data_IF_176292004628
#
_entry.id   IF_176292004628
#
_cell.length_a   1.000
_cell.length_b   1.000
_cell.length_c   1.000
_cell.angle_alpha   90.00
_cell.angle_beta   90.00
_cell.angle_gamma   90.00
#
_symmetry.space_group_name_H-M   'P 1'
#
loop_
_entity.id
_entity.type
_entity.pdbx_description
1 polymer ?
#
# COMPACT_ATOMS: atom_id res chain seq x y z
N UNK A 1 -30.41 -22.59 0.76
CA UNK A 1 -29.43 -22.16 -0.29
C UNK A 1 -30.25 -21.48 -0.90
N UNK A 2 -30.47 -19.92 -1.46
CA UNK A 2 -30.88 -19.28 -2.43
C UNK A 2 -31.10 -20.10 -3.98
N UNK A 3 -32.13 -20.97 -4.32
CA UNK A 3 -32.23 -21.50 -5.60
C UNK A 3 -31.25 -20.65 -6.62
N UNK A 4 -30.95 -20.75 -7.54
CA UNK A 4 -29.58 -19.84 -8.95
C UNK A 4 -30.65 -18.99 -9.68
N UNK A 5 -32.60 -19.57 -9.67
CA UNK A 5 -33.04 -19.29 -10.95
C UNK A 5 -33.49 -17.77 -9.92
N UNK A 6 -33.57 -17.65 -8.57
CA UNK A 6 -34.37 -16.68 -7.93
C UNK A 6 -33.36 -15.60 -7.42
N UNK A 7 -31.86 -15.92 -7.49
CA UNK A 7 -30.82 -15.32 -7.04
C UNK A 7 -30.41 -14.14 -8.61
N UNK A 8 -30.46 -15.02 -10.04
CA UNK A 8 -30.41 -14.61 -10.98
C UNK A 8 -31.49 -13.21 -10.96
N UNK A 9 -32.74 -13.32 -10.92
CA UNK A 9 -33.88 -12.40 -10.91
C UNK A 9 -33.52 -11.41 -9.91
N UNK A 10 -33.04 -11.70 -8.62
CA UNK A 10 -32.79 -10.57 -7.79
C UNK A 10 -31.50 -9.32 -8.03
N UNK A 11 -30.48 -10.48 -9.11
CA UNK A 11 -29.64 -9.73 -9.20
C UNK A 11 -29.52 -8.77 -10.50
N UNK A 12 -30.76 -9.31 -11.60
CA UNK A 12 -31.14 -8.71 -12.55
C UNK A 12 -32.01 -6.70 -12.24
N UNK A 13 -32.99 -6.67 -11.00
CA UNK A 13 -33.16 -5.90 -10.44
C UNK A 13 -32.31 -5.35 -9.31
N UNK A 14 -31.54 -5.66 -8.91
CA UNK A 14 -30.57 -5.30 -8.27
C UNK A 14 -30.00 -3.98 -9.42
N UNK A 15 -29.15 -4.76 -10.28
CA UNK A 15 -28.43 -4.03 -11.64
C UNK A 15 -29.16 -2.71 -11.67
N UNK A 16 -30.75 -3.23 -12.52
CA UNK A 16 -31.48 -2.05 -13.17
C UNK A 16 -32.06 -1.11 -12.08
N UNK A 17 -32.05 -1.29 -10.65
CA UNK A 17 -32.76 -0.62 -9.90
C UNK A 17 -31.62 0.38 -9.47
N UNK A 18 -30.04 -0.20 -9.57
CA UNK A 18 -29.17 0.44 -8.68
C UNK A 18 -28.32 1.53 -9.79
N UNK A 19 -28.61 1.45 -11.86
CA UNK A 19 -27.62 2.08 -12.29
C UNK A 19 -28.20 3.82 -12.02
N UNK A 20 -27.29 4.23 -11.86
CA UNK A 20 -27.65 5.88 -12.48
C UNK A 20 -26.90 6.56 -13.66
N UNK A 21 -27.47 7.18 -14.46
CA UNK A 21 -26.88 7.71 -16.09
C UNK A 21 -25.65 8.44 -15.65
N UNK A 22 -24.98 8.07 -16.43
CA UNK A 22 -23.75 8.76 -16.18
C UNK A 22 -23.78 10.31 -16.81
N UNK A 23 -24.81 10.79 -17.33
CA UNK A 23 -25.03 12.01 -17.75
C UNK A 23 -25.30 13.11 -16.50
N UNK A 24 -25.69 12.03 -15.52
CA UNK A 24 -26.38 12.88 -14.26
C UNK A 24 -25.36 13.60 -13.48
N UNK A 25 -23.66 12.84 -13.40
CA UNK A 25 -22.87 13.01 -12.50
C UNK A 25 -22.03 14.87 -13.25
N UNK A 26 -22.64 14.61 -14.44
CA UNK A 26 -21.65 16.01 -15.41
C UNK A 26 -22.38 17.17 -15.09
N UNK A 27 -24.22 16.73 -15.36
CA UNK A 27 -25.47 17.74 -15.01
C UNK A 27 -25.52 18.60 -13.27
N UNK A 28 -24.71 17.50 -12.51
CA UNK A 28 -24.63 18.08 -10.79
C UNK A 28 -23.18 18.37 -10.47
N UNK A 29 -22.50 18.35 -11.28
CA UNK A 29 -20.72 18.48 -11.74
C UNK A 29 -20.65 17.88 -10.19
N UNK A 30 -20.65 16.56 -10.01
CA UNK A 30 -19.78 15.60 -8.95
C UNK A 30 -18.67 15.04 -9.47
N UNK A 31 -17.70 15.43 -8.64
CA UNK A 31 -16.61 14.77 -8.48
C UNK A 31 -16.34 13.55 -8.02
N UNK A 32 -15.86 12.73 -9.37
CA UNK A 32 -16.07 11.17 -9.02
C UNK A 32 -14.69 10.76 -8.66
N UNK A 33 -15.18 10.13 -7.46
CA UNK A 33 -13.77 9.69 -6.84
C UNK A 33 -13.08 10.86 -6.07
N UNK A 34 -13.86 11.88 -5.86
CA UNK A 34 -12.98 13.50 -4.72
C UNK A 34 -12.11 13.67 -6.27
N UNK A 35 -12.27 13.99 -7.88
CA UNK A 35 -11.26 13.99 -8.70
C UNK A 35 -11.73 15.52 -9.25
N UNK A 36 -11.17 16.08 -9.55
CA UNK A 36 -11.53 17.38 -10.50
C UNK A 36 -11.09 16.74 -11.78
N UNK A 37 -11.88 17.55 -13.18
CA UNK A 37 -11.59 17.03 -14.56
C UNK A 37 -10.67 17.03 -15.16
N UNK A 38 -9.19 17.83 -14.38
CA UNK A 38 -7.82 17.79 -14.98
C UNK A 38 -7.26 16.55 -14.38
N UNK A 39 -8.18 16.07 -13.36
CA UNK A 39 -7.50 14.61 -12.72
C UNK A 39 -6.52 14.83 -11.31
N UNK A 40 -6.78 16.29 -11.15
CA UNK A 40 -6.13 16.44 -9.34
C UNK A 40 -7.21 16.15 -8.58
N UNK A 41 -6.57 15.73 -7.15
CA UNK A 41 -7.57 15.45 -6.14
C UNK A 41 -8.57 16.71 -5.62
N UNK A 42 -9.57 16.24 -4.98
CA UNK A 42 -10.60 17.80 -4.45
C UNK A 42 -9.68 17.84 -3.33
N UNK A 43 -9.37 19.10 -2.79
CA UNK A 43 -8.82 19.00 -1.62
C UNK A 43 -9.68 19.24 -0.39
N UNK A 44 -9.23 17.64 0.37
CA UNK A 44 -10.28 17.45 1.58
C UNK A 44 -10.11 17.65 2.89
N UNK A 45 -8.77 18.36 2.90
CA UNK A 45 -8.00 18.56 3.97
C UNK A 45 -6.73 19.09 4.13
N UNK A 46 -5.79 19.70 5.54
CA UNK A 46 -4.63 20.02 5.43
C UNK A 46 -3.80 18.71 6.34
N UNK A 47 -2.48 18.96 5.91
CA UNK A 47 -2.03 17.91 6.56
C UNK A 47 -0.59 18.33 6.86
N UNK A 48 0.50 18.01 8.01
CA UNK A 48 2.06 18.55 7.80
C UNK A 48 2.41 17.29 7.79
N UNK A 49 2.28 16.05 7.56
CA UNK A 49 2.73 14.43 7.64
C UNK A 49 3.38 14.07 6.70
N UNK A 50 2.53 14.37 5.30
CA UNK A 50 3.55 14.21 4.22
C UNK A 50 3.00 15.58 2.92
N UNK A 51 4.22 15.69 2.16
CA UNK A 51 3.82 16.22 0.78
C UNK A 51 4.06 15.56 -0.50
N UNK A 52 3.58 15.20 -1.21
CA UNK A 52 3.45 14.51 -2.36
C UNK A 52 3.42 15.43 -3.51
N UNK A 53 4.34 15.83 -4.28
CA UNK A 53 4.80 16.89 -4.89
C UNK A 53 5.16 16.34 -6.62
N UNK A 54 4.74 16.70 -7.67
CA UNK A 54 4.72 15.98 -8.86
C UNK A 54 4.59 17.61 -10.23
N UNK A 55 4.42 18.42 -9.73
CA UNK A 55 3.42 19.81 -10.45
C UNK A 55 3.96 20.74 -9.91
N UNK A 56 4.16 21.76 -10.21
CA UNK A 56 3.90 22.79 -10.08
C UNK A 56 2.89 24.23 -10.83
N UNK A 57 1.72 25.12 -10.80
CA UNK A 57 1.42 25.45 -10.66
C UNK A 57 1.50 27.33 -11.05
N UNK A 58 1.93 27.87 -12.22
CA UNK A 58 1.79 28.99 -12.69
C UNK A 58 0.92 29.78 -13.55
N UNK A 59 0.57 30.92 -13.05
CA UNK A 59 -0.52 31.29 -13.49
C UNK A 59 -1.72 30.73 -13.94
N UNK A 60 -1.97 29.57 -13.06
CA UNK A 60 -3.03 28.74 -13.37
C UNK A 60 -2.98 27.70 -14.82
N UNK A 61 -1.56 27.61 -14.97
CA UNK A 61 -0.91 26.54 -15.65
C UNK A 61 -0.33 25.38 -14.71
N UNK A 62 -0.24 24.25 -15.23
CA UNK A 62 0.00 22.88 -14.65
C UNK A 62 1.23 22.89 -15.12
N UNK A 63 2.81 22.59 -14.93
CA UNK A 63 3.54 22.30 -15.60
C UNK A 63 4.11 21.24 -14.32
N UNK A 64 4.76 20.28 -14.93
CA UNK A 64 5.15 18.69 -14.53
C UNK A 64 6.40 19.06 -13.74
N UNK A 65 6.82 18.57 -12.41
CA UNK A 65 8.33 18.28 -11.84
C UNK A 65 9.06 17.18 -11.87
N UNK A 66 10.35 17.14 -11.54
CA UNK A 66 10.50 15.81 -10.86
C UNK A 66 10.06 15.45 -9.42
N UNK A 67 9.30 14.56 -9.51
CA UNK A 67 8.70 14.06 -8.17
C UNK A 67 9.35 14.22 -7.25
N UNK A 68 8.64 14.62 -5.28
CA UNK A 68 9.11 15.18 -4.44
C UNK A 68 7.79 13.76 -3.55
N UNK A 69 8.47 13.47 -2.44
CA UNK A 69 8.18 13.09 -1.56
C UNK A 69 8.78 13.33 -0.34
N UNK A 70 7.88 14.21 0.69
CA UNK A 70 8.28 15.01 2.08
C UNK A 70 8.04 14.15 2.78
N UNK A 71 8.47 14.00 4.22
CA UNK A 71 7.78 14.08 5.11
C UNK A 71 8.27 14.44 6.19
N UNK A 72 7.50 15.23 7.25
CA UNK A 72 7.41 16.21 8.25
C UNK A 72 8.61 17.28 7.37
N UNK A 73 8.37 17.62 6.34
CA UNK A 73 9.25 18.51 6.00
C UNK A 73 10.75 18.25 5.55
N UNK A 74 11.24 16.79 5.62
CA UNK A 74 11.85 16.22 5.07
C UNK A 74 11.93 15.38 3.93
N UNK A 75 13.07 15.53 2.98
CA UNK A 75 13.07 14.57 1.80
C UNK A 75 13.38 13.58 1.48
N UNK A 76 12.73 12.25 1.06
CA UNK A 76 12.73 11.26 1.57
C UNK A 76 13.99 10.69 0.63
N UNK A 77 14.73 11.56 -0.17
CA UNK A 77 15.75 11.11 -0.47
C UNK A 77 16.86 11.70 0.13
N UNK A 78 16.88 12.27 0.51
CA UNK A 78 17.98 12.91 1.42
C UNK A 78 17.73 11.38 3.21
N UNK A 79 16.83 11.45 3.76
CA UNK A 79 16.73 10.38 4.75
C UNK A 79 16.68 9.16 4.20
N UNK A 80 16.95 8.84 3.42
CA UNK A 80 17.30 7.60 2.66
C UNK A 80 19.06 7.76 2.21
N UNK A 81 19.51 8.55 1.89
CA UNK A 81 20.83 8.89 1.13
C UNK A 81 21.72 9.07 2.99
N UNK A 82 21.49 9.25 3.77
CA UNK A 82 22.44 9.69 5.03
C UNK A 82 21.94 8.21 5.99
N UNK A 83 21.05 7.49 6.35
CA UNK A 83 20.37 6.34 6.48
C UNK A 83 21.78 5.66 6.07
N UNK A 84 21.76 5.36 4.92
CA UNK A 84 22.76 4.59 3.87
C UNK A 84 24.20 5.09 3.96
N UNK A 85 24.61 5.92 4.13
CA UNK A 85 26.36 6.93 4.21
C UNK A 85 26.77 6.15 5.58
N UNK A 86 25.54 6.51 6.65
CA UNK A 86 25.82 6.03 8.33
C UNK A 86 25.76 4.63 8.67
N UNK A 87 25.50 3.54 7.31
CA UNK A 87 25.35 2.27 7.35
C UNK A 87 24.21 1.78 8.32
N UNK A 88 23.36 2.27 8.61
CA UNK A 88 21.75 2.35 9.81
C UNK A 88 20.62 2.22 9.03
N UNK A 89 19.87 1.21 9.86
CA UNK A 89 18.40 1.20 9.39
C UNK A 89 17.43 2.02 9.73
N UNK A 90 16.98 2.76 8.46
CA UNK A 90 16.20 3.94 8.39
C UNK A 90 14.61 4.07 9.40
N UNK A 91 14.40 2.68 8.97
CA UNK A 91 12.25 2.38 9.12
C UNK A 91 12.27 3.04 10.49
N UNK A 92 12.96 2.97 11.62
CA UNK A 92 12.47 3.23 12.96
C UNK A 92 12.61 4.54 13.16
N UNK A 93 13.78 5.42 12.43
CA UNK A 93 13.83 6.98 12.90
C UNK A 93 12.28 7.41 11.88
N UNK A 94 11.99 6.88 10.37
CA UNK A 94 10.75 7.43 9.73
C UNK A 94 9.74 7.11 10.83
N UNK A 95 9.91 6.25 11.57
CA UNK A 95 8.29 6.14 12.06
C UNK A 95 8.43 6.88 13.04
N UNK A 96 9.26 7.06 13.94
CA UNK A 96 9.89 8.01 14.87
C UNK A 96 9.53 9.68 14.63
N UNK A 97 9.46 9.70 13.62
CA UNK A 97 9.10 11.24 12.42
C UNK A 97 8.41 11.17 12.06
N UNK A 98 7.58 10.51 11.41
CA UNK A 98 5.97 10.43 11.40
C UNK A 98 4.68 10.95 12.66
N UNK A 99 5.06 10.03 13.44
CA UNK A 99 4.46 10.45 14.71
C UNK A 99 4.95 11.44 15.70
N UNK A 100 6.39 11.71 15.68
CA UNK A 100 6.19 12.44 16.55
C UNK A 100 6.83 13.90 15.49
N UNK A 101 6.93 14.34 14.51
CA UNK A 101 6.87 15.68 13.86
C UNK A 101 8.31 15.94 13.07
N UNK A 102 9.52 15.32 14.00
CA UNK A 102 10.95 16.03 14.43
C UNK A 102 11.98 14.19 13.51
N UNK A 103 12.73 14.21 13.76
CA UNK A 103 14.27 13.54 13.87
C UNK A 103 14.51 13.15 15.10
N UNK A 104 14.64 12.25 15.44
CA UNK A 104 15.09 11.73 16.86
C UNK A 104 16.39 12.27 16.88
N UNK A 105 17.44 12.43 18.07
CA UNK A 105 18.52 12.25 18.03
C UNK A 105 19.11 10.70 18.58
N UNK A 106 20.05 10.35 18.37
CA UNK A 106 20.87 9.42 19.21
C UNK A 106 20.13 8.29 20.25
N UNK A 107 19.59 9.11 21.15
CA UNK A 107 19.01 8.76 22.27
C UNK A 107 17.98 8.67 22.57
N UNK A 108 17.11 9.48 21.85
CA UNK A 108 15.04 9.29 21.46
C UNK A 108 15.19 8.23 20.44
N UNK A 109 16.18 7.86 19.64
CA UNK A 109 16.02 6.70 18.38
C UNK A 109 16.17 5.42 19.23
N UNK A 110 17.38 5.45 19.84
CA UNK A 110 17.91 3.93 20.83
C UNK A 110 16.76 3.85 21.23
N UNK A 111 15.87 4.98 22.61
CA UNK A 111 14.68 4.48 23.36
C UNK A 111 13.74 3.94 22.65
N UNK A 112 13.73 4.91 21.48
CA UNK A 112 11.91 4.52 20.87
C UNK A 112 12.43 2.63 20.43
N UNK A 113 13.05 2.20 19.06
CA UNK A 113 13.90 1.20 19.20
C UNK A 113 13.67 0.05 19.70
N UNK A 114 13.96 0.12 21.58
CA UNK A 114 13.73 -0.27 22.71
C UNK A 114 11.91 -0.61 22.68
N UNK A 115 11.34 0.81 22.75
CA UNK A 115 9.79 0.45 22.61
C UNK A 115 9.27 -0.23 21.80
N UNK A 116 9.87 0.30 20.47
CA UNK A 116 8.92 -0.92 19.22
C UNK A 116 9.37 -2.55 19.65
N UNK A 117 10.89 -3.13 19.86
CA UNK A 117 10.97 -4.22 20.54
C UNK A 117 10.19 -4.76 21.58
N UNK A 118 9.83 -4.25 22.26
CA UNK A 118 9.16 -4.48 23.66
C UNK A 118 7.76 -5.06 23.57
N UNK A 119 7.43 -4.07 22.09
CA UNK A 119 5.95 -4.21 22.02
C UNK A 119 5.54 -5.04 20.78
N UNK A 120 6.77 -6.03 20.38
CA UNK A 120 6.80 -6.94 19.23
C UNK A 120 5.35 -8.05 20.08
N UNK A 121 5.81 -8.48 20.74
CA UNK A 121 5.50 -9.69 21.12
C UNK A 121 3.63 -9.50 20.86
N UNK A 122 3.12 -10.59 20.57
CA UNK A 122 1.54 -10.92 20.52
C UNK A 122 0.98 -10.59 22.15
N UNK A 123 -0.28 -10.57 22.27
CA UNK A 123 -0.67 -11.08 23.62
C UNK A 123 -1.07 -12.35 23.95
N UNK A 124 -0.85 -12.52 25.17
CA UNK A 124 -1.20 -14.13 25.64
C UNK A 124 -2.32 -14.89 24.75
N UNK A 125 -1.76 -16.15 24.41
CA UNK A 125 -2.53 -17.06 23.65
C UNK A 125 -3.28 -15.87 22.04
N UNK A 126 -2.92 -14.88 21.76
CA UNK A 126 -3.73 -14.39 20.72
C UNK A 126 -3.17 -14.79 19.87
N UNK A 127 -2.48 -15.67 19.11
CA UNK A 127 -1.56 -16.60 18.15
C UNK A 127 -2.43 -17.75 17.88
N UNK A 128 -2.66 -18.45 18.77
CA UNK A 128 -3.64 -19.57 19.14
C UNK A 128 -5.11 -19.27 18.81
N UNK A 129 -5.84 -18.37 19.18
CA UNK A 129 -7.39 -18.17 19.29
C UNK A 129 -7.53 -17.28 17.73
N UNK A 130 -6.91 -15.80 17.77
CA UNK A 130 -6.79 -15.11 16.83
C UNK A 130 -6.28 -15.54 15.37
N UNK A 131 -5.24 -16.33 15.27
CA UNK A 131 -4.56 -16.41 14.18
C UNK A 131 -4.73 -18.12 13.81
N UNK A 132 -4.52 -18.78 14.45
CA UNK A 132 -4.07 -20.03 14.29
C UNK A 132 -5.69 -20.90 14.14
N UNK A 133 -6.54 -20.62 15.17
CA UNK A 133 -7.89 -21.64 14.64
C UNK A 133 -8.58 -20.74 13.78
N UNK A 134 -8.54 -19.73 13.35
CA UNK A 134 -8.69 -18.74 12.29
C UNK A 134 -8.40 -18.64 11.24
N UNK A 135 -7.56 -19.48 10.28
CA UNK A 135 -6.65 -19.34 9.08
C UNK A 135 -7.60 -18.35 7.92
N UNK A 136 -6.45 -18.12 6.80
CA UNK A 136 -7.42 -17.48 5.81
C UNK A 136 -6.29 -17.38 4.53
N UNK A 137 -6.78 -17.78 3.37
CA UNK A 137 -5.75 -17.59 2.44
C UNK A 137 -5.50 -16.60 2.15
N UNK A 138 -6.42 -15.22 2.50
CA UNK A 138 -5.61 -13.90 2.40
C UNK A 138 -5.43 -13.62 3.35
N UNK A 139 -3.46 -13.03 3.51
CA UNK A 139 -2.95 -12.18 4.65
C UNK A 139 -3.46 -11.15 5.07
N UNK A 140 -3.38 -10.10 4.01
CA UNK A 140 -4.65 -8.80 4.15
C UNK A 140 -5.64 -8.67 4.59
N UNK A 141 -6.49 -10.13 4.82
CA UNK A 141 -7.71 -10.22 5.33
C UNK A 141 -7.82 -10.51 6.81
N UNK A 142 -6.54 -11.53 6.74
CA UNK A 142 -6.36 -12.01 8.22
C UNK A 142 -5.67 -10.57 8.75
N UNK A 143 -5.07 -9.98 8.64
CA UNK A 143 -4.39 -8.66 9.34
C UNK A 143 -4.85 -7.61 9.86
N UNK A 144 -6.22 -7.47 9.37
CA UNK A 144 -7.70 -6.49 9.37
C UNK A 144 -7.94 -6.92 10.14
N UNK A 145 -7.94 -8.22 10.55
CA UNK A 145 -9.15 -9.14 11.61
C UNK A 145 -8.50 -9.00 12.83
N UNK A 146 -6.91 -9.28 12.56
CA UNK A 146 -6.50 -9.64 13.81
C UNK A 146 -6.36 -8.19 14.45
N UNK A 147 -5.99 -6.86 13.73
CA UNK A 147 -5.86 -5.88 14.25
C UNK A 147 -6.81 -5.70 14.81
N UNK A 148 -8.52 -5.73 14.35
CA UNK A 148 -9.54 -5.72 14.98
C UNK A 148 -10.08 -6.58 16.32
N UNK A 149 -9.06 -7.29 16.41
CA UNK A 149 -8.95 -8.51 17.12
C UNK A 149 -8.25 -8.11 18.76
N UNK A 150 -6.93 -7.10 18.37
CA UNK A 150 -6.42 -6.43 19.68
C UNK A 150 -7.34 -5.72 20.30
N UNK A 151 -8.63 -5.40 19.99
CA UNK A 151 -9.44 -4.62 20.84
C UNK A 151 -9.61 -4.93 22.03
N UNK A 152 -9.88 -6.40 22.04
CA UNK A 152 -10.40 -7.16 22.84
C UNK A 152 -9.45 -7.83 24.05
N UNK A 153 -8.18 -7.49 23.35
CA UNK A 153 -6.66 -7.40 24.14
C UNK A 153 -6.15 -6.29 25.32
N UNK A 154 -6.87 -5.35 24.75
CA UNK A 154 -6.85 -4.21 25.12
C UNK A 154 -7.68 -3.25 26.66
N UNK A 155 -7.23 -3.28 27.68
CA UNK A 155 -8.09 -2.94 29.39
C UNK A 155 -8.47 -1.62 28.88
N UNK A 156 -8.18 -1.27 27.73
CA UNK A 156 -9.26 0.54 28.07
C UNK A 156 -8.93 0.84 26.33
N UNK A 157 -9.69 0.19 25.25
CA UNK A 157 -9.61 0.51 23.95
C UNK A 157 -10.45 1.66 23.69
N UNK A 158 -11.09 1.93 24.12
CA UNK A 158 -11.85 3.50 24.56
C UNK A 158 -10.94 4.90 24.78
N UNK A 159 -9.64 4.39 25.29
CA UNK A 159 -8.97 5.73 26.09
C UNK A 159 -8.73 6.62 24.48
N UNK A 160 -9.13 7.94 24.67
CA UNK A 160 -8.95 8.93 23.27
C UNK A 160 -7.65 10.01 24.25
N UNK A 161 -7.18 9.40 25.25
CA UNK A 161 -6.19 10.88 25.43
C UNK A 161 -4.51 10.09 24.71
N UNK A 162 -3.61 11.64 23.96
CA UNK A 162 -2.86 11.33 23.33
C UNK A 162 -1.70 10.36 23.93
N UNK A 163 -1.57 10.32 25.02
CA UNK A 163 -0.43 9.27 25.97
C UNK A 163 -1.11 8.34 25.03
N UNK A 164 -2.31 7.70 25.55
CA UNK A 164 -2.61 6.05 25.17
C UNK A 164 -2.92 5.87 23.90
N UNK A 165 -3.75 6.81 22.85
CA UNK A 165 -3.11 6.63 21.40
C UNK A 165 -2.18 6.77 20.84
N UNK A 166 -1.07 7.00 21.64
CA UNK A 166 0.54 6.79 21.06
C UNK A 166 0.96 5.60 21.56
N UNK A 167 0.60 4.99 22.60
CA UNK A 167 1.18 3.79 22.99
C UNK A 167 0.34 2.89 21.91
N UNK A 168 -0.86 2.78 22.06
CA UNK A 168 -1.35 2.17 21.56
C UNK A 168 -0.74 2.04 19.55
N UNK A 169 -0.55 3.06 19.09
CA UNK A 169 -0.20 3.14 17.92
C UNK A 169 1.20 2.27 18.04
N UNK A 170 2.17 2.92 18.72
CA UNK A 170 3.72 2.21 18.45
C UNK A 170 3.04 0.37 18.93
N UNK A 171 2.35 0.15 19.67
CA UNK A 171 2.11 -1.02 19.52
C UNK A 171 2.02 -2.16 18.34
N UNK A 172 1.05 -1.54 18.24
CA UNK A 172 0.38 -2.00 16.32
C UNK A 172 1.49 -2.08 15.51
N UNK A 173 1.82 -0.96 15.17
CA UNK A 173 3.33 -1.08 14.15
C UNK A 173 3.91 -1.94 14.57
N UNK A 174 4.44 -2.30 15.81
CA UNK A 174 5.34 -3.33 16.65
C UNK A 174 4.80 -4.74 16.26
N UNK A 175 3.77 -4.58 16.62
CA UNK A 175 3.38 -6.23 16.24
C UNK A 175 2.70 -6.53 15.09
N UNK A 176 2.56 -5.63 14.17
CA UNK A 176 1.98 -5.97 13.07
C UNK A 176 2.60 -6.74 11.67
N UNK A 177 3.98 -6.58 12.06
CA UNK A 177 5.06 -7.61 10.86
C UNK A 177 4.79 -9.11 11.56
N UNK A 178 4.65 -9.04 12.94
CA UNK A 178 4.59 -10.55 13.33
C UNK A 178 3.18 -10.95 13.40
N UNK A 179 2.22 -10.36 13.35
CA UNK A 179 0.84 -10.82 12.65
C UNK A 179 0.89 -11.56 11.38
N UNK A 180 1.32 -10.66 9.93
CA UNK A 180 1.91 -10.95 9.13
C UNK A 180 2.80 -12.27 8.70
N UNK A 181 4.11 -12.38 9.37
CA UNK A 181 4.46 -13.73 9.19
C UNK A 181 3.64 -14.60 9.60
N UNK A 182 3.18 -14.68 11.04
CA UNK A 182 2.25 -15.49 11.85
C UNK A 182 0.95 -16.23 11.00
N UNK A 183 0.56 -15.51 9.84
CA UNK A 183 -0.76 -15.44 9.48
C UNK A 183 -0.34 -16.08 7.98
N UNK A 184 1.08 -15.80 7.31
CA UNK A 184 1.65 -16.33 6.32
C UNK A 184 2.17 -17.59 6.54
N UNK A 185 2.50 -18.17 8.03
CA UNK A 185 3.05 -19.61 8.46
C UNK A 185 1.84 -20.54 8.57
N UNK A 186 0.74 -19.85 9.01
CA UNK A 186 -0.48 -20.63 9.37
C UNK A 186 -1.43 -20.78 7.71
N UNK A 187 -0.82 -19.87 7.35
CA UNK A 187 -1.48 -19.97 5.59
C UNK A 187 -0.98 -21.41 5.10
N UNK A 188 0.18 -21.06 4.79
CA UNK A 188 1.55 -22.66 4.57
C UNK A 188 1.20 -23.81 5.38
N UNK A 189 0.64 -23.94 6.58
CA UNK A 189 0.21 -25.00 6.93
C UNK A 189 -1.20 -25.61 6.36
N UNK A 190 -2.16 -24.41 7.14
CA UNK A 190 -3.46 -25.29 6.58
C UNK A 190 -4.01 -25.32 4.82
N UNK A 191 -3.06 -24.53 4.03
CA UNK A 191 -3.60 -24.69 2.59
C UNK A 191 -2.85 -25.13 1.32
N UNK A 192 -1.43 -25.09 1.96
CA UNK A 192 0.08 -25.05 1.46
C UNK A 192 0.35 -26.97 1.41
N UNK A 193 0.05 -27.30 2.66
CA UNK A 193 0.79 -28.24 2.86
C UNK A 193 1.76 -28.51 3.88
N UNK A 194 2.32 -27.09 3.97
CA UNK A 194 3.67 -27.19 4.47
C UNK A 194 3.76 -27.18 6.01
N UNK A 195 5.18 -27.36 6.75
CA UNK A 195 5.04 -27.15 8.16
C UNK A 195 4.89 -26.17 8.66
N UNK A 196 4.55 -26.04 10.00
CA UNK A 196 4.63 -24.74 10.88
C UNK A 196 5.86 -24.87 11.47
N UNK A 197 6.19 -23.25 11.27
CA UNK A 197 7.57 -22.94 12.44
C UNK A 197 7.15 -21.31 13.00
N UNK A 198 7.51 -21.66 13.94
CA UNK A 198 7.28 -19.87 14.62
C UNK A 198 8.88 -19.88 14.84
N UNK A 199 9.59 -18.66 15.11
CA UNK A 199 10.92 -18.18 15.91
C UNK A 199 10.63 -17.44 16.77
N UNK A 200 11.52 -17.94 17.72
CA UNK A 200 11.48 -16.56 19.12
C UNK A 200 12.41 -15.31 18.22
N UNK A 201 11.56 -13.94 18.89
CA UNK A 201 11.76 -12.54 18.32
C UNK A 201 13.09 -12.59 19.04
N UNK A 202 14.17 -11.38 18.26
CA UNK A 202 15.37 -11.41 18.71
C UNK A 202 14.77 -9.49 18.80
N UNK A 203 15.30 -9.40 20.43
CA UNK A 203 14.95 -7.60 20.50
C UNK A 203 16.12 -6.78 20.02
N UNK A 204 16.84 -7.01 19.76
CA UNK A 204 18.12 -6.35 19.16
C UNK A 204 17.93 -6.24 17.90
N UNK A 205 16.59 -7.12 17.04
CA UNK A 205 16.90 -6.97 15.77
C UNK A 205 15.55 -5.50 15.21
N UNK A 206 16.03 -5.03 14.05
CA UNK A 206 15.38 -3.70 13.27
C UNK A 206 14.29 -4.52 12.62
N UNK A 207 12.81 -3.69 12.31
CA UNK A 207 11.72 -4.51 11.88
C UNK A 207 12.16 -5.19 10.46
N UNK A 208 13.07 -5.06 9.22
CA UNK A 208 13.21 -5.50 8.55
C UNK A 208 14.24 -7.26 9.14
N UNK A 209 15.39 -7.17 9.87
CA UNK A 209 15.70 -8.25 10.43
C UNK A 209 14.40 -9.19 11.40
N UNK A 210 14.27 -8.73 11.38
CA UNK A 210 12.81 -9.18 12.57
C UNK A 210 12.19 -10.04 11.34
N UNK A 211 12.03 -9.28 10.65
CA UNK A 211 10.58 -10.10 9.16
C UNK A 211 11.63 -11.30 8.31
N UNK A 212 12.57 -11.20 8.21
CA UNK A 212 13.53 -12.01 7.25
C UNK A 212 14.01 -13.05 8.25
N UNK A 213 14.30 -13.18 9.58
CA UNK A 213 14.51 -13.61 10.60
C UNK A 213 13.00 -14.42 10.57
N UNK A 214 11.97 -13.98 10.89
CA UNK A 214 11.08 -14.99 11.58
C UNK A 214 9.96 -15.87 9.96
N UNK A 215 10.18 -14.85 9.05
CA UNK A 215 10.05 -15.71 7.98
C UNK A 215 10.79 -16.68 6.94
N UNK A 216 11.91 -16.66 7.18
CA UNK A 216 13.08 -17.95 6.47
C UNK A 216 13.02 -19.20 7.69
N UNK A 217 13.06 -20.40 7.24
CA UNK A 217 13.11 -21.69 8.02
C UNK A 217 14.58 -21.86 9.04
N UNK A 218 15.08 -21.14 8.42
CA UNK A 218 16.93 -21.17 8.72
C UNK A 218 17.16 -20.26 9.40
N UNK A 219 16.40 -19.22 9.89
CA UNK A 219 16.84 -17.73 10.15
C UNK A 219 17.65 -16.78 9.70
N UNK A 220 18.43 -17.29 8.27
CA UNK A 220 19.66 -16.66 8.01
C UNK A 220 19.44 -15.52 6.99
N UNK A 221 19.88 -14.15 7.09
CA UNK A 221 19.98 -13.45 5.92
C UNK A 221 20.90 -12.65 6.33
N UNK A 222 21.44 -11.31 5.25
CA UNK A 222 22.62 -10.98 5.17
C UNK A 222 22.55 -9.70 5.28
N UNK A 223 23.21 -8.64 5.68
CA UNK A 223 23.07 -7.35 6.36
C UNK A 223 22.53 -6.77 4.80
N UNK A 224 23.07 -6.98 3.51
CA UNK A 224 22.90 -6.23 2.49
C UNK A 224 20.95 -6.58 2.52
N UNK A 225 20.35 -7.80 2.84
CA UNK A 225 18.83 -8.17 2.24
C UNK A 225 18.12 -7.26 3.35
N UNK A 226 18.63 -7.39 4.44
CA UNK A 226 18.09 -6.47 5.57
C UNK A 226 17.84 -4.92 5.29
N UNK A 227 18.67 -4.63 4.85
CA UNK A 227 18.77 -2.96 4.14
C UNK A 227 18.10 -2.46 3.20
N UNK A 228 18.14 -3.57 2.39
CA UNK A 228 16.93 -3.48 0.65
C UNK A 228 15.69 -3.22 1.59
N UNK A 229 15.60 -4.41 2.37
CA UNK A 229 14.17 -4.39 3.17
C UNK A 229 13.61 -3.75 3.89
N UNK A 230 14.81 -2.61 4.48
CA UNK A 230 14.26 -2.08 5.52
C UNK A 230 13.97 -0.45 4.70
N UNK A 231 14.98 -0.41 3.53
CA UNK A 231 14.87 0.87 2.57
C UNK A 231 13.71 0.83 1.75
N UNK A 232 12.74 -0.63 1.45
CA UNK A 232 11.62 -0.88 1.32
C UNK A 232 10.70 -0.08 1.88
N UNK A 233 10.74 -0.48 3.14
CA UNK A 233 9.99 0.05 4.34
C UNK A 233 9.90 1.38 4.38
N UNK A 234 10.99 2.40 4.68
CA UNK A 234 11.10 3.49 4.37
C UNK A 234 10.34 4.01 4.03
N UNK A 235 10.45 3.25 2.35
CA UNK A 235 10.07 3.71 0.70
C UNK A 235 8.38 3.73 1.07
N UNK A 236 7.40 3.32 1.32
CA UNK A 236 6.60 2.57 2.17
C UNK A 236 5.14 3.63 2.91
N UNK A 237 6.66 3.87 3.87
CA UNK A 237 5.87 4.12 5.25
C UNK A 237 4.60 5.43 4.84
N UNK A 238 4.55 6.15 3.95
CA UNK A 238 3.92 7.17 3.75
C UNK A 238 3.54 7.58 2.51
N UNK A 239 2.88 8.31 1.98
CA UNK A 239 1.91 8.82 0.81
C UNK A 239 0.63 9.58 0.37
N UNK A 240 0.88 10.71 1.57
CA UNK A 240 -0.03 11.69 1.39
C UNK A 240 -1.82 11.18 2.13
N UNK A 241 -2.39 12.02 2.51
CA UNK A 241 -3.29 12.26 3.41
C UNK A 241 -4.36 11.87 2.45
N UNK A 242 -4.82 12.04 1.28
CA UNK A 242 -5.38 11.58 0.17
C UNK A 242 -5.10 10.24 -0.48
N UNK A 243 -4.57 9.30 0.01
CA UNK A 243 -4.12 7.70 -0.23
C UNK A 243 -5.52 7.31 0.26
N UNK A 244 -6.22 6.49 -0.07
CA UNK A 244 -7.53 6.26 -0.08
C UNK A 244 -7.33 4.93 1.02
N UNK A 245 -6.10 4.49 1.18
CA UNK A 245 -6.39 3.85 2.71
C UNK A 245 -6.17 4.79 3.91
N UNK A 246 -5.31 5.80 3.85
CA UNK A 246 -5.08 6.62 4.53
C UNK A 246 -6.34 7.83 4.64
N UNK A 247 -7.24 7.79 3.71
CA UNK A 247 -8.32 8.64 3.49
C UNK A 247 -9.54 7.98 4.39
N UNK A 248 -9.46 6.87 3.98
CA UNK A 248 -10.26 5.91 5.24
C UNK A 248 -10.26 5.61 6.57
N UNK A 249 -8.77 5.50 6.89
CA UNK A 249 -8.25 5.57 8.40
C UNK A 249 -8.90 7.16 8.88
N UNK A 250 -8.42 8.24 7.86
CA UNK A 250 -9.32 9.79 8.78
C UNK A 250 -10.51 10.31 8.71
N UNK A 251 -11.72 9.18 7.96
CA UNK A 251 -12.96 9.30 7.90
C UNK A 251 -13.73 8.53 9.34
N UNK A 252 -12.88 7.51 9.56
CA UNK A 252 -13.14 6.55 10.67
C UNK A 252 -12.97 7.42 11.78
N UNK A 253 -11.76 8.02 11.90
CA UNK A 253 -11.36 8.52 13.17
C UNK A 253 -12.16 9.64 13.39
N UNK A 254 -12.38 10.34 12.21
CA UNK A 254 -13.10 12.06 12.59
C UNK A 254 -14.94 11.49 13.09
N UNK A 255 -14.68 10.06 13.16
CA UNK A 255 -16.20 10.05 13.93
C UNK A 255 -16.12 9.32 15.74
N UNK A 256 -14.49 10.08 15.79
CA UNK A 256 -14.34 9.18 17.23
C UNK A 256 -14.24 8.00 17.77
N UNK A 257 -14.02 6.71 16.98
CA UNK A 257 -13.95 5.46 16.99
C UNK A 257 -12.71 5.37 17.21
N UNK A 258 -12.67 3.62 17.83
CA UNK A 258 -11.29 3.50 18.28
C UNK A 258 -9.96 3.13 17.39
N UNK A 259 -8.80 2.91 17.83
CA UNK A 259 -7.68 2.89 16.84
C UNK A 259 -7.87 1.51 16.12
N UNK A 260 -7.91 0.60 16.82
CA UNK A 260 -8.36 -0.60 15.85
C UNK A 260 -9.13 -1.23 14.70
N UNK A 261 -10.34 -0.27 15.08
CA UNK A 261 -11.13 -0.28 13.80
C UNK A 261 -11.32 1.00 12.58
N UNK A 262 -10.14 1.73 13.16
CA UNK A 262 -9.94 2.82 12.13
C UNK A 262 -8.67 1.93 11.56
N UNK A 263 -7.17 1.45 11.63
CA UNK A 263 -6.86 0.98 11.26
C UNK A 263 -6.81 -0.72 10.41
N UNK A 264 -7.52 -1.24 10.76
CA UNK A 264 -8.47 -2.60 10.60
C UNK A 264 -9.00 -2.25 9.17
N UNK A 265 -9.54 -1.12 8.56
CA UNK A 265 -10.38 -0.32 7.98
C UNK A 265 -9.28 0.34 6.67
N UNK A 266 -7.98 0.92 7.30
CA UNK A 266 -7.12 1.30 6.24
C UNK A 266 -6.35 0.15 5.62
N UNK A 267 -6.15 -1.36 6.23
CA UNK A 267 -5.92 -2.33 6.04
C UNK A 267 -6.65 -3.23 4.84
N UNK A 268 -7.86 -3.08 5.04
CA UNK A 268 -9.26 -3.37 4.46
C UNK A 268 -9.50 -2.37 3.04
N UNK A 269 -8.97 -1.21 3.16
CA UNK A 269 -8.79 -0.25 2.09
C UNK A 269 -7.48 -0.65 0.87
N UNK A 270 -6.73 -0.65 1.39
CA UNK A 270 -5.14 -0.90 0.90
C UNK A 270 -5.38 -2.61 0.32
N UNK A 271 -6.00 -3.53 0.65
CA UNK A 271 -6.47 -5.10 0.48
C UNK A 271 -6.83 -5.02 -1.54
N UNK A 272 -7.75 -3.86 -1.53
CA UNK A 272 -8.71 -3.34 -2.81
C UNK A 272 -7.44 -3.30 -4.12
N UNK A 273 -7.69 -4.33 -5.02
CA UNK A 273 -6.89 -4.81 -5.55
C UNK A 273 -6.80 -3.29 -6.83
N UNK A 274 -7.92 -2.13 -6.99
CA UNK A 274 -7.27 -1.01 -7.32
C UNK A 274 -6.26 -0.16 -6.50
N UNK A 275 -6.48 -0.31 -5.50
CA UNK A 275 -4.97 0.46 -4.45
C UNK A 275 -3.78 -0.62 -4.50
N UNK A 276 -3.59 -1.49 -2.99
CA UNK A 276 -2.83 -2.40 -2.92
C UNK A 276 -2.09 -3.33 -3.57
N UNK A 277 -3.14 -3.61 -4.80
CA UNK A 277 -2.87 -4.97 -5.93
C UNK A 277 -2.21 -4.52 -7.10
N UNK A 278 -1.78 -3.46 -7.22
CA UNK A 278 -0.58 -3.14 -8.29
C UNK A 278 0.61 -3.60 -8.64
N UNK A 279 1.54 -4.03 -7.12
CA UNK A 279 2.86 -4.77 -6.98
C UNK A 279 2.26 -6.16 -7.76
N UNK A 280 1.24 -6.94 -7.42
CA UNK A 280 0.87 -8.14 -7.71
C UNK A 280 0.02 -8.04 -9.01
N UNK A 281 0.21 -7.15 -9.52
CA UNK A 281 -0.30 -7.00 -11.02
C UNK A 281 1.17 -6.99 -11.87
N UNK A 282 2.14 -5.83 -11.72
CA UNK A 282 3.14 -5.99 -11.67
C UNK A 282 4.00 -7.23 -11.82
N UNK A 283 4.18 -7.86 -10.98
CA UNK A 283 4.71 -9.44 -11.06
C UNK A 283 3.90 -10.16 -11.86
N UNK A 284 2.77 -10.48 -12.16
CA UNK A 284 1.90 -11.23 -13.25
C UNK A 284 2.02 -10.89 -14.83
N UNK A 285 2.37 -9.72 -14.50
CA UNK A 285 2.37 -9.12 -16.08
C UNK A 285 4.11 -9.28 -16.55
N UNK A 286 4.73 -9.16 -15.46
CA UNK A 286 6.41 -9.55 -15.36
C UNK A 286 6.29 -10.97 -16.30
N UNK A 287 5.52 -11.79 -15.39
CA UNK A 287 5.99 -13.56 -15.52
C UNK A 287 5.15 -13.98 -16.88
N UNK A 288 3.83 -12.91 -17.46
CA UNK A 288 3.59 -12.87 -18.65
C UNK A 288 4.59 -12.93 -19.67
N UNK A 289 5.18 -11.51 -19.58
CA UNK A 289 6.07 -11.06 -20.73
C UNK A 289 7.41 -12.41 -20.60
N UNK A 290 8.42 -12.65 -19.33
CA UNK A 290 9.19 -14.00 -19.49
C UNK A 290 8.74 -15.14 -20.38
N UNK A 291 7.19 -15.28 -20.34
CA UNK A 291 6.67 -16.63 -20.75
C UNK A 291 6.42 -16.37 -22.61
N UNK A 292 6.00 -15.05 -22.67
CA UNK A 292 5.86 -14.70 -24.45
C UNK A 292 7.15 -14.24 -24.59
N UNK A 293 7.83 -13.94 -24.57
CA UNK A 293 9.47 -13.13 -25.11
C UNK A 293 10.65 -13.94 -24.43
N UNK A 294 10.63 -14.63 -25.77
CA UNK A 294 11.99 -15.43 -26.40
C UNK A 294 13.30 -14.71 -25.93
N UNK A 295 13.74 -13.54 -26.62
CA UNK A 295 14.97 -12.74 -26.25
C UNK A 295 14.83 -11.63 -25.08
N UNK A 296 15.01 -11.50 -23.83
CA UNK A 296 14.61 -10.63 -22.92
C UNK A 296 15.80 -9.56 -22.96
N UNK A 297 16.83 -9.31 -23.97
CA UNK A 297 17.78 -8.26 -24.45
C UNK A 297 17.04 -8.08 -25.83
N UNK A 298 16.55 -8.58 -26.37
CA UNK A 298 15.81 -8.07 -27.63
C UNK A 298 14.62 -7.08 -26.96
N UNK A 299 15.15 -5.95 -27.43
CA UNK A 299 14.21 -4.24 -27.59
C UNK A 299 12.88 -4.58 -28.37
N UNK A 300 13.25 -4.89 -29.23
CA UNK A 300 12.27 -5.21 -30.59
C UNK A 300 11.06 -6.38 -30.02
N UNK A 301 11.25 -7.45 -29.59
CA UNK A 301 10.66 -8.42 -29.25
C UNK A 301 9.25 -7.72 -28.02
N UNK A 302 10.82 -7.19 -26.93
CA UNK A 302 9.82 -6.90 -25.77
C UNK A 302 8.76 -5.95 -26.66
N UNK A 303 8.90 -4.64 -27.20
CA UNK A 303 8.41 -3.64 -27.78
C UNK A 303 7.20 -4.67 -28.47
N UNK A 304 7.09 -5.47 -29.12
CA UNK A 304 6.18 -5.82 -30.02
C UNK A 304 5.08 -6.41 -28.86
N UNK A 305 5.50 -6.88 -27.60
CA UNK A 305 4.89 -7.72 -26.83
C UNK A 305 3.97 -6.79 -25.74
N UNK A 306 4.95 -6.11 -25.91
CA UNK A 306 4.25 -4.47 -24.67
C UNK A 306 3.12 -3.79 -25.46
N UNK A 307 3.38 -4.04 -27.02
CA UNK A 307 2.35 -3.45 -28.12
C UNK A 307 0.83 -4.10 -27.61
N UNK A 308 0.87 -5.59 -27.87
CA UNK A 308 0.00 -5.92 -27.72
C UNK A 308 -0.94 -6.05 -26.39
N UNK A 309 0.09 -5.97 -25.33
CA UNK A 309 -0.51 -5.53 -24.22
C UNK A 309 -1.20 -4.03 -24.04
N UNK A 310 -0.56 -3.06 -24.32
CA UNK A 310 -1.50 -1.44 -24.77
C UNK A 310 -2.98 -1.92 -25.44
N UNK A 311 -2.87 -2.92 -26.60
CA UNK A 311 -4.00 -3.18 -27.37
C UNK A 311 -4.98 -3.66 -27.11
N UNK A 312 -4.55 -4.37 -25.76
CA UNK A 312 -5.50 -5.42 -25.08
C UNK A 312 -5.84 -6.57 -26.07
N UNK A 313 -4.69 -7.39 -26.10
CA UNK A 313 -4.60 -8.37 -27.10
C UNK A 313 -3.60 -9.26 -26.23
N UNK A 314 -3.08 -9.14 -25.18
CA UNK A 314 -2.34 -9.63 -24.39
C UNK A 314 -2.24 -9.37 -22.81
N UNK A 315 -1.83 -10.17 -22.15
CA UNK A 315 -2.25 -10.36 -20.68
C UNK A 315 -3.79 -10.27 -20.22
N UNK A 316 -3.65 -9.02 -19.24
CA UNK A 316 -5.58 -9.06 -18.58
C UNK A 316 -6.20 -8.36 -19.56
N UNK A 317 -6.03 -7.95 -20.81
CA UNK A 317 -7.00 -7.47 -22.00
C UNK A 317 -7.29 -6.10 -21.35
N UNK A 318 -6.72 -5.40 -20.18
CA UNK A 318 -6.74 -4.09 -19.47
C UNK A 318 -6.92 -3.15 -21.22
N UNK A 319 -5.10 -3.48 -21.24
CA UNK A 319 -4.54 -2.32 -22.31
C UNK A 319 -3.82 -1.49 -21.37
N UNK A 320 -3.17 -1.94 -20.18
CA UNK A 320 -1.97 -1.22 -18.92
C UNK A 320 -1.41 -1.98 -19.11
N UNK A 321 -0.06 -1.34 -18.93
CA UNK A 321 1.24 -1.63 -18.21
C UNK A 321 1.92 -1.42 -16.74
N UNK A 322 1.47 -1.98 -16.29
CA UNK A 322 1.26 -1.93 -14.23
C UNK A 322 2.51 -1.69 -14.23
N UNK A 323 2.55 -0.81 -12.82
CA UNK A 323 4.16 -0.44 -12.99
C UNK A 323 4.69 1.24 -13.68
N UNK A 324 3.56 1.57 -14.64
CA UNK A 324 3.48 2.86 -15.42
C UNK A 324 2.90 3.72 -14.89
N UNK A 325 2.95 5.05 -14.61
CA UNK A 325 1.95 5.96 -14.74
C UNK A 325 1.55 6.29 -13.04
N UNK A 326 1.34 6.93 -12.44
CA UNK A 326 0.72 7.79 -11.24
C UNK A 326 0.22 8.72 -11.28
N UNK A 327 -0.82 8.62 -10.11
CA UNK A 327 -1.75 9.61 -9.70
C UNK A 327 -1.62 11.23 -9.61
N UNK A 328 0.34 11.75 -9.37
CA UNK A 328 0.74 12.96 -8.86
C UNK A 328 1.38 12.70 -10.02
N UNK A 329 2.24 12.05 -9.58
CA UNK A 329 3.96 11.82 -10.19
C UNK A 329 3.79 11.65 -12.21
N UNK A 330 4.54 12.62 -12.50
CA UNK A 330 4.44 12.52 -14.25
C UNK A 330 6.07 12.44 -14.92
N UNK A 331 6.70 12.90 -14.20
CA UNK A 331 8.06 13.09 -14.77
C UNK A 331 9.33 11.74 -13.92
N UNK A 332 8.67 11.55 -12.48
CA UNK A 332 9.50 10.91 -11.63
C UNK A 332 8.54 10.53 -10.39
N UNK A 333 8.89 9.03 -10.06
CA UNK A 333 7.91 9.15 -8.81
C UNK A 333 9.85 8.28 -7.73
N UNK A 334 9.99 9.44 -6.86
CA UNK A 334 11.11 9.40 -6.65
C UNK A 334 11.95 8.39 -5.99
N UNK A 335 10.58 7.19 -5.60
CA UNK A 335 10.63 5.94 -4.55
C UNK A 335 10.74 4.90 -5.87
N UNK A 336 9.94 4.84 -6.85
CA UNK A 336 10.81 3.98 -8.05
C UNK A 336 12.34 4.40 -8.13
N UNK A 337 12.46 5.81 -8.40
CA UNK A 337 13.97 6.26 -8.51
C UNK A 337 14.95 5.32 -8.08
N UNK A 338 14.70 5.54 -6.34
CA UNK A 338 16.08 4.97 -5.23
C UNK A 338 15.47 3.35 -5.20
N UNK A 339 14.61 3.17 -5.01
CA UNK A 339 14.63 1.86 -5.50
C UNK A 339 15.16 1.01 -6.66
N UNK A 340 14.96 1.30 -7.58
CA UNK A 340 15.61 0.92 -9.29
C UNK A 340 17.38 1.27 -9.14
N UNK A 341 17.63 2.24 -8.45
CA UNK A 341 18.92 1.99 -8.43
C UNK A 341 19.74 0.87 -7.63
N UNK A 342 19.15 1.23 -6.37
CA UNK A 342 19.64 -0.26 -5.57
C UNK A 342 18.93 -1.62 -5.81
N UNK A 343 17.53 -1.85 -6.98
CA UNK A 343 17.65 -3.27 -7.16
C UNK A 343 18.59 -3.70 -7.89
N UNK A 344 19.00 -2.66 -9.17
CA UNK A 344 20.22 -1.97 -9.93
C UNK A 344 21.60 -3.38 -9.37
N UNK A 345 22.18 -2.44 -8.14
CA UNK A 345 23.18 -2.51 -7.67
C UNK A 345 23.03 -3.88 -7.11
N UNK A 346 21.67 -4.43 -6.19
CA UNK A 346 21.22 -6.06 -5.63
C UNK A 346 21.70 -7.18 -6.37
N UNK A 347 21.32 -6.53 -8.03
CA UNK A 347 20.95 -7.93 -9.40
C UNK A 347 22.05 -8.01 -10.35
N UNK A 348 23.35 -6.89 -10.05
CA UNK A 348 24.26 -7.02 -10.72
C UNK A 348 25.36 -8.04 -10.38
N UNK A 349 25.88 -9.07 -11.47
CA UNK A 349 26.63 -10.21 -11.31
C UNK A 349 25.82 -11.38 -10.54
N UNK A 350 24.46 -11.35 -10.55
CA UNK A 350 23.88 -12.54 -9.59
C UNK A 350 23.13 -12.93 -10.95
N UNK A 351 21.77 -13.89 -10.60
CA UNK A 351 20.75 -14.37 -11.63
C UNK A 351 19.55 -13.74 -11.86
N UNK A 352 19.60 -12.48 -11.39
CA UNK A 352 18.25 -11.50 -11.54
C UNK A 352 18.89 -10.24 -12.32
N UNK A 353 20.00 -10.48 -12.72
CA UNK A 353 20.61 -9.34 -13.79
C UNK A 353 19.77 -9.55 -14.72
N UNK A 354 19.87 -10.33 -15.96
CA UNK A 354 18.99 -10.41 -17.09
C UNK A 354 17.75 -9.82 -16.91
N UNK A 355 16.82 -10.01 -15.52
CA UNK A 355 15.47 -10.08 -14.93
C UNK A 355 15.59 -8.47 -15.25
N UNK A 356 16.34 -7.73 -14.26
CA UNK A 356 16.61 -6.53 -14.39
C UNK A 356 16.52 -5.80 -15.08
N UNK A 357 17.32 -6.28 -16.34
CA UNK A 357 17.65 -5.64 -17.39
C UNK A 357 16.10 -5.69 -18.66
N UNK A 358 15.42 -6.93 -18.21
CA UNK A 358 13.73 -6.46 -18.96
C UNK A 358 13.25 -5.57 -18.49
N UNK A 359 12.91 -5.42 -16.94
CA UNK A 359 12.33 -4.35 -16.11
C UNK A 359 12.33 -3.22 -16.56
N UNK A 360 13.58 -2.64 -16.90
CA UNK A 360 14.33 -1.50 -17.44
C UNK A 360 14.41 -1.01 -18.86
N UNK A 361 14.32 -1.85 -19.35
CA UNK A 361 13.41 -2.14 -20.76
C UNK A 361 12.11 -1.77 -20.81
N UNK A 362 11.29 -2.49 -20.11
CA UNK A 362 9.87 -2.42 -19.87
C UNK A 362 9.67 -0.94 -19.71
N UNK A 363 10.18 -0.24 -18.26
CA UNK A 363 10.20 1.42 -18.49
C UNK A 363 10.62 2.01 -19.35
N UNK A 364 11.65 1.85 -19.91
CA UNK A 364 12.22 2.55 -21.11
C UNK A 364 11.38 2.68 -22.08
N UNK A 365 10.70 1.70 -22.87
CA UNK A 365 10.04 1.52 -24.15
C UNK A 365 8.59 1.72 -23.48
N UNK A 366 7.79 1.83 -22.66
CA UNK A 366 6.27 1.77 -22.41
C UNK A 366 5.79 3.29 -22.61
N UNK A 367 6.53 4.87 -22.44
CA UNK A 367 6.27 5.57 -22.69
C UNK A 367 6.05 6.09 -24.43
N UNK A 368 7.14 5.84 -24.77
CA UNK A 368 6.91 5.68 -26.40
C UNK A 368 6.25 4.95 -27.25
N UNK A 369 5.96 3.71 -26.53
CA UNK A 369 4.51 3.13 -27.37
C UNK A 369 3.47 3.74 -27.14
N UNK A 370 3.15 3.93 -25.52
CA UNK A 370 1.75 4.10 -25.40
C UNK A 370 1.82 5.73 -25.96
N UNK A 371 2.08 6.48 -26.41
CA UNK A 371 2.41 7.44 -27.33
C UNK A 371 2.16 7.04 -28.50
N UNK A 372 2.92 6.41 -29.13
CA UNK A 372 2.67 6.00 -30.50
C UNK A 372 0.99 4.97 -30.92
N UNK A 373 0.88 4.28 -29.43
CA UNK A 373 -0.59 3.60 -29.69
C UNK A 373 -1.78 5.03 -29.35
N UNK A 374 -1.97 5.39 -28.34
CA UNK A 374 -2.31 6.08 -27.73
C UNK A 374 -2.62 7.95 -28.12
N UNK A 375 -1.76 8.32 -29.22
CA UNK A 375 -2.02 9.62 -29.58
C UNK A 375 -1.81 10.42 -28.05
N UNK A 376 -1.42 10.35 -27.33
CA UNK A 376 -1.17 11.09 -25.88
C UNK A 376 0.11 11.59 -25.52
N UNK A 377 0.49 12.99 -25.50
CA UNK A 377 1.64 13.49 -25.46
C UNK A 377 1.81 13.67 -23.96
N UNK A 378 0.90 12.83 -23.19
CA UNK A 378 1.12 12.90 -21.43
C UNK A 378 2.55 11.87 -20.89
N UNK A 379 3.43 12.96 -19.99
CA UNK A 379 4.63 12.30 -19.85
C UNK A 379 4.12 11.04 -18.58
N UNK A 380 4.57 9.96 -18.79
CA UNK A 380 4.33 8.79 -17.60
C UNK A 380 5.63 8.22 -17.25
N UNK A 381 5.63 7.76 -15.89
CA UNK A 381 6.92 7.50 -15.14
C UNK A 381 6.46 6.13 -14.61
N UNK A 382 7.40 5.20 -13.98
CA UNK A 382 7.41 4.42 -13.34
C UNK A 382 6.87 4.55 -11.70
N UNK A 383 6.18 4.16 -11.12
CA UNK A 383 5.50 4.35 -9.81
C UNK A 383 6.91 2.88 -9.01
N UNK A 384 6.22 3.35 -7.82
CA UNK A 384 6.90 2.14 -6.60
C UNK A 384 7.06 0.80 -6.79
N UNK A 385 5.71 0.57 -7.14
CA UNK A 385 4.90 -1.21 -7.52
C UNK A 385 6.09 -1.67 -8.68
N UNK A 386 6.51 -0.76 -9.61
CA UNK A 386 7.48 -1.23 -11.00
C UNK A 386 8.67 -2.18 -10.44
N UNK A 387 9.31 -2.12 -9.43
CA UNK A 387 11.03 -2.79 -9.10
C UNK A 387 9.95 -3.28 -7.45
N UNK A 388 9.50 -2.66 -6.67
CA UNK A 388 9.21 -3.64 -5.42
C UNK A 388 9.31 -4.76 -5.61
N UNK A 389 7.91 -5.18 -6.53
CA UNK A 389 8.21 -6.78 -6.44
C UNK A 389 9.29 -7.94 -6.96
N UNK A 390 10.12 -6.96 -7.89
CA UNK A 390 11.18 -7.61 -7.97
C UNK A 390 12.20 -7.71 -7.07
N UNK A 391 12.14 -6.56 -6.00
CA UNK A 391 13.38 -6.58 -5.14
C UNK A 391 12.62 -7.60 -4.14
N UNK A 392 11.31 -7.78 -3.57
CA UNK A 392 11.07 -8.97 -2.56
C UNK A 392 11.54 -10.63 -3.29
N UNK A 393 11.05 -10.50 -5.03
CA UNK A 393 11.44 -11.85 -5.20
C UNK A 393 12.85 -12.76 -4.74
N UNK A 394 14.16 -11.19 -5.12
CA UNK A 394 15.15 -10.95 -4.88
C UNK A 394 15.43 -11.65 -3.52
N UNK A 395 14.45 -10.87 -2.13
CA UNK A 395 14.62 -11.26 -1.21
C UNK A 395 14.08 -13.20 -1.00
N UNK A 396 13.73 -13.77 -1.90
CA UNK A 396 12.87 -14.78 -1.83
C UNK A 396 11.39 -14.48 -0.78
N UNK A 397 11.00 -13.22 -0.57
CA UNK A 397 9.56 -13.05 -0.38
C UNK A 397 8.14 -13.14 -0.83
N UNK A 398 7.20 -14.32 -0.97
CA UNK A 398 6.67 -14.73 -1.57
C UNK A 398 5.32 -13.79 -2.08
N UNK A 399 5.16 -13.78 -2.95
CA UNK A 399 4.01 -12.93 -3.59
C UNK A 399 2.33 -12.82 -2.55
N UNK A 400 2.32 -13.91 -1.84
CA UNK A 400 1.43 -13.35 -0.91
C UNK A 400 1.78 -12.36 0.32
N UNK A 401 3.09 -11.98 0.03
CA UNK A 401 3.30 -11.29 1.39
C UNK A 401 3.20 -9.85 0.65
N UNK A 402 3.52 -9.19 -0.54
CA UNK A 402 4.19 -7.97 -1.17
C UNK A 402 3.04 -6.83 -0.57
N UNK A 403 1.72 -7.69 -0.76
CA UNK A 403 1.15 -5.94 0.07
C UNK A 403 0.86 -6.10 0.94
N UNK A 404 0.77 -7.19 1.71
CA UNK A 404 1.04 -7.25 3.41
C UNK A 404 2.38 -6.68 3.85
N UNK A 405 3.52 -6.87 3.14
CA UNK A 405 4.44 -5.65 3.43
C UNK A 405 4.50 -3.97 3.37
N UNK A 406 3.56 -4.38 2.32
CA UNK A 406 3.55 -1.68 2.04
C UNK A 406 2.29 -2.17 2.93
N UNK A 407 1.37 -2.61 4.11
CA UNK A 407 0.98 -2.55 4.53
C UNK A 407 1.44 -2.30 6.13
N UNK A 408 2.23 -3.37 6.28
CA UNK A 408 3.27 -2.94 7.82
C UNK A 408 3.82 -1.86 7.34
N UNK A 409 4.25 -1.11 6.50
CA UNK A 409 5.08 0.09 6.53
C UNK A 409 4.17 0.91 6.72
N UNK A 410 3.24 1.28 5.67
CA UNK A 410 2.35 2.20 5.80
C UNK A 410 1.10 2.30 7.20
N UNK A 411 1.08 1.61 8.22
CA UNK A 411 0.46 1.33 9.43
C UNK A 411 1.46 3.26 10.15
N UNK A 412 2.77 3.34 10.17
CA UNK A 412 3.29 4.42 10.62
C UNK A 412 2.68 5.30 10.07
N UNK A 413 2.28 5.39 8.84
CA UNK A 413 1.84 6.92 8.05
C UNK A 413 0.22 7.02 8.38
N UNK A 414 -0.67 5.81 8.49
CA UNK A 414 -1.63 5.87 9.04
C UNK A 414 -2.19 6.13 10.48
N UNK A 415 -0.87 5.40 11.36
CA UNK A 415 -1.39 5.96 12.74
C UNK A 415 -1.08 7.79 13.01
N UNK A 416 0.63 8.21 11.78
CA UNK A 416 0.74 9.71 12.44
C UNK A 416 -1.05 10.65 12.09
N UNK A 417 -1.52 10.04 10.56
CA UNK A 417 -2.92 10.32 10.36
C UNK A 417 -3.73 10.51 10.93
N UNK A 418 -3.94 9.51 11.97
CA UNK A 418 -5.21 9.18 13.09
C UNK A 418 -4.83 10.31 13.86
N UNK A 419 -3.77 10.16 14.35
CA UNK A 419 -2.99 11.63 15.52
C UNK A 419 -3.45 12.94 14.80
N UNK A 420 -3.22 12.85 13.57
CA UNK A 420 -3.14 14.75 13.21
C UNK A 420 -4.74 14.63 13.38
N UNK A 421 -5.44 13.81 13.01
CA UNK A 421 -6.94 14.33 12.58
C UNK A 421 -7.96 14.39 14.02
N UNK A 422 -7.35 12.88 14.85
CA UNK A 422 -7.79 13.16 16.61
C UNK A 422 -6.95 15.07 17.20
N UNK A 423 -6.00 15.48 16.52
CA UNK A 423 -5.65 16.89 17.43
C UNK A 423 -6.43 18.09 16.57
N UNK A 424 -6.67 17.83 15.16
CA UNK A 424 -6.98 19.35 14.76
C UNK A 424 -8.38 18.57 14.00
N UNK A 425 -8.80 17.64 13.88
CA UNK A 425 -10.35 17.37 13.20
C UNK A 425 -11.43 17.80 14.23
N UNK A 426 -11.89 18.26 14.24
CA UNK A 426 -13.27 19.08 14.93
C UNK A 426 -14.74 18.84 14.60
N UNK A 427 -14.39 18.30 13.09
CA UNK A 427 -15.88 17.98 12.69
C UNK A 427 -15.77 16.08 12.08
N UNK A 428 -16.85 15.78 11.98
CA UNK A 428 -16.97 14.21 10.97
C UNK A 428 -16.56 14.75 9.79
N UNK A 429 -15.95 13.75 9.03
CA UNK A 429 -15.98 14.06 7.62
C UNK A 429 -17.04 13.50 6.75
N UNK A 430 -18.22 14.37 6.24
CA UNK A 430 -19.57 14.06 5.42
C UNK A 430 -19.82 15.17 4.59
N UNK A 431 -18.89 13.82 3.25
CA UNK A 431 -19.70 14.76 1.70
C UNK A 431 -20.86 14.66 1.52
N UNK A 432 -21.22 15.79 0.79
CA UNK A 432 -22.71 15.45 0.35
C UNK A 432 -22.99 14.51 -0.78
N UNK A 433 -24.41 13.99 -0.58
CA UNK A 433 -24.49 13.20 -1.84
C UNK A 433 -26.29 13.93 -2.55
N UNK A 434 -26.13 13.78 -3.97
CA UNK A 434 -27.69 14.65 -4.28
C UNK A 434 -28.52 12.83 -4.76
N UNK A 435 -29.22 13.11 -4.33
CA UNK A 435 -30.63 12.14 -4.67
C UNK A 435 -31.32 11.95 -5.78
N UNK A 436 -31.23 11.40 -6.77
CA UNK A 436 -31.80 11.20 -8.09
C UNK A 436 -33.15 10.57 -7.99
N UNK A 437 -33.40 9.68 -7.37
CA UNK A 437 -34.88 9.09 -7.38
C UNK A 437 -35.67 10.17 -7.20
N UNK A 438 -36.81 9.95 -7.91
CA UNK A 438 -38.22 10.34 -7.91
C UNK A 438 -39.18 10.11 -6.43
N UNK A 439 -39.72 10.97 -5.83
CA UNK A 439 -40.51 10.21 -4.66
C UNK A 439 -41.33 9.32 -4.96
N UNK A 440 -41.90 8.04 -4.58
CA UNK A 440 -42.85 7.37 -5.54
C UNK A 440 -44.07 7.04 -4.35
N UNK A 441 -45.16 6.88 -4.45
CA UNK A 441 -46.39 6.69 -3.53
C UNK A 441 -45.90 5.52 -3.27
N UNK A 442 -46.39 5.21 -1.74
CA UNK A 442 -46.22 3.56 -1.09
C UNK A 442 -47.58 3.30 -1.60
N UNK A 443 -47.03 1.96 -2.24
CA UNK A 443 -48.33 0.83 -3.19
C UNK A 443 -48.42 -0.34 -1.66
N UNK A 444 -49.70 -0.66 -1.09
CA UNK A 444 -49.79 -1.58 -0.49
C UNK A 444 -49.30 -3.04 -0.94
N UNK A 445 -48.86 -3.89 -0.35
CA UNK A 445 -48.02 -5.24 -0.62
C UNK A 445 -49.17 -6.22 -1.72
N UNK A 446 -50.52 -6.01 -1.08
CA UNK A 446 -51.12 -7.04 -1.81
C UNK A 446 -51.75 -5.98 -3.39
N UNK A 447 -51.26 -5.30 -3.86
CA UNK A 447 -51.72 -4.41 -4.68
C UNK A 447 -50.42 -3.94 -5.59
N UNK A 448 -49.14 -4.53 -5.33
CA UNK A 448 -48.20 -4.48 -5.89
C UNK A 448 -47.84 -5.32 -7.03
#
# INVERSE_FOLDING_TARGET
MINNAARSLLCEQFIANNTIDPKLYDRYVVKRGLRNSDGTGVMAGLTNICNVHGYVVNEGEKSPIQGQLIFRGYNINDLVSNAQKENRFGYEEIVYLLLMGDLPNREELTAFKGMMAENRPLPDNFFEDMILKAPSKNIMNKMARAILALYSYDDNPENRSPEYEMATAISIISKLPNIMVSAYQVKKRCYDGESLFMHPLIPTHSTAEMILSALRPDRQFTEEEAKILDLLLMLHAEHGGGNNSTFACRVLTSSGTDPYSAYSAAIGSLKGPRHGGANLKVAAMHQCIKDNVQNWEDEGEIADFLTKILNKEAFDHTGLVYGMGHAVYTLSDPRAVILRENAKKMAENTEFEREYKLLEAVERLTPELFKKIKGSDKAMCANVDMYSGFVYSMLGIPEDLYTPMFAVSRMAGWCAHRFEELVTGKRIIRPAYKAVSVEKKYIPLDER
#
